data_IF_121556349384
#
_entry.id   IF_121556349384
#
_cell.length_a   1.000
_cell.length_b   1.000
_cell.length_c   1.000
_cell.angle_alpha   90.00
_cell.angle_beta   90.00
_cell.angle_gamma   90.00
#
_symmetry.space_group_name_H-M   'P 1'
#
loop_
_entity.id
_entity.type
_entity.pdbx_description
1 polymer ?
#
# COMPACT_ATOMS: atom_id res chain seq x y z
N UNK A 1 9.92 4.12 -21.31
CA UNK A 1 9.50 5.35 -20.52
C UNK A 1 9.74 5.29 -19.01
N UNK A 2 10.31 6.63 -19.07
CA UNK A 2 11.11 6.69 -17.68
C UNK A 2 9.45 7.06 -16.51
N UNK A 3 9.50 5.78 -15.89
CA UNK A 3 8.76 6.28 -14.53
C UNK A 3 9.11 7.13 -13.35
N UNK A 4 9.20 8.07 -13.40
CA UNK A 4 9.78 9.03 -12.06
C UNK A 4 9.13 8.95 -10.83
N UNK A 5 9.75 7.81 -10.52
CA UNK A 5 9.18 7.50 -8.90
C UNK A 5 9.66 8.97 -8.06
N UNK A 6 9.06 9.25 -7.61
CA UNK A 6 8.49 10.66 -6.99
C UNK A 6 8.15 9.89 -5.34
N UNK A 7 9.08 9.85 -4.37
CA UNK A 7 8.67 9.54 -3.26
C UNK A 7 8.13 7.91 -2.87
N UNK A 8 8.93 7.85 -1.43
CA UNK A 8 8.80 5.92 -1.00
C UNK A 8 7.21 6.10 -1.19
N UNK A 9 6.57 5.03 -1.81
CA UNK A 9 5.05 4.71 -1.96
C UNK A 9 4.81 4.62 -3.06
N UNK A 10 5.02 5.35 -4.30
CA UNK A 10 4.29 5.41 -5.55
C UNK A 10 5.04 4.73 -6.46
N UNK A 11 4.82 3.10 -6.11
CA UNK A 11 5.03 1.62 -7.09
C UNK A 11 3.72 2.05 -7.73
N UNK A 12 3.63 2.40 -9.21
CA UNK A 12 2.73 2.19 -9.86
C UNK A 12 2.72 0.37 -10.37
N UNK A 13 1.37 -0.23 -9.93
CA UNK A 13 1.26 -1.51 -10.82
C UNK A 13 1.34 -1.17 -12.00
N UNK A 14 2.13 -2.24 -12.66
CA UNK A 14 2.22 -2.77 -14.40
C UNK A 14 0.43 -2.79 -14.76
N UNK A 15 0.86 -2.65 -16.19
CA UNK A 15 -0.43 -2.73 -16.38
C UNK A 15 -1.07 -4.40 -16.87
N UNK A 16 -0.51 -4.74 -16.94
CA UNK A 16 -0.46 -6.54 -16.84
C UNK A 16 -1.49 -6.96 -15.47
N UNK A 17 -1.40 -6.17 -14.44
CA UNK A 17 -1.80 -6.65 -13.30
C UNK A 17 -3.52 -5.77 -12.84
N UNK A 18 -3.32 -4.98 -13.40
CA UNK A 18 -4.93 -4.11 -13.07
C UNK A 18 -6.07 -4.76 -13.30
N UNK A 19 -6.30 -5.65 -13.21
CA UNK A 19 -7.42 -6.55 -13.52
C UNK A 19 -7.16 -7.57 -12.53
N UNK A 20 -6.35 -7.85 -11.80
CA UNK A 20 -6.02 -9.11 -10.89
C UNK A 20 -7.03 -9.75 -10.19
N UNK A 21 -7.76 -8.47 -9.66
CA UNK A 21 -8.64 -8.83 -8.39
C UNK A 21 -9.88 -8.08 -8.89
N UNK A 22 -10.47 -7.92 -9.75
CA UNK A 22 -11.66 -7.07 -10.40
C UNK A 22 -12.93 -8.14 -9.86
N UNK A 23 -12.77 -9.47 -9.88
CA UNK A 23 -14.24 -9.81 -10.08
C UNK A 23 -14.22 -10.51 -8.00
N UNK A 24 -13.40 -9.92 -7.26
CA UNK A 24 -13.10 -10.17 -6.18
C UNK A 24 -13.27 -9.37 -5.30
N UNK A 25 -14.35 -9.52 -4.27
CA UNK A 25 -14.56 -8.59 -3.09
C UNK A 25 -13.70 -8.90 -2.05
N UNK A 26 -12.83 -7.87 -1.55
CA UNK A 26 -12.19 -8.37 -0.41
C UNK A 26 -12.44 -8.16 0.82
N UNK A 27 -11.95 -8.94 1.66
CA UNK A 27 -12.43 -8.67 3.06
C UNK A 27 -11.96 -7.62 3.80
N UNK A 28 -13.05 -6.74 4.42
CA UNK A 28 -12.39 -5.60 6.05
C UNK A 28 -11.15 -6.59 6.64
N UNK A 29 -10.34 -5.32 7.02
CA UNK A 29 -9.34 -6.15 8.08
C UNK A 29 -10.98 -5.84 9.56
N UNK A 30 -10.60 -7.03 10.24
CA UNK A 30 -11.17 -6.85 11.66
C UNK A 30 -11.32 -5.74 12.74
N UNK A 31 -10.22 -5.27 12.41
CA UNK A 31 -10.31 -2.87 12.85
C UNK A 31 -10.57 -2.17 12.21
N UNK A 32 -11.52 -2.22 11.08
CA UNK A 32 -11.63 -2.12 10.16
C UNK A 32 -12.77 -0.37 10.19
N UNK A 33 -13.69 -0.72 10.88
CA UNK A 33 -14.70 -0.19 12.08
C UNK A 33 -14.67 0.41 13.64
N UNK A 34 -13.37 0.25 13.85
CA UNK A 34 -12.85 1.34 15.05
C UNK A 34 -13.61 2.11 15.20
N UNK A 35 -14.33 1.70 16.55
CA UNK A 35 -14.89 3.29 17.19
C UNK A 35 -14.08 4.34 17.74
N UNK A 36 -12.70 4.25 17.80
CA UNK A 36 -11.68 4.88 18.60
C UNK A 36 -11.87 5.39 20.20
N UNK A 37 -12.90 4.62 20.77
CA UNK A 37 -13.62 4.82 22.09
C UNK A 37 -12.60 4.49 23.17
N UNK A 38 -11.67 3.95 22.82
CA UNK A 38 -10.29 3.81 23.50
C UNK A 38 -9.17 4.27 23.20
N UNK A 39 -8.94 5.25 22.42
CA UNK A 39 -7.63 5.97 21.98
C UNK A 39 -8.01 7.09 22.19
N UNK A 40 -6.78 7.50 21.63
CA UNK A 40 -6.22 9.49 22.10
C UNK A 40 -7.40 10.20 20.73
N UNK A 41 -7.87 11.61 21.39
CA UNK A 41 -8.65 12.34 20.14
C UNK A 41 -7.90 12.00 19.20
N UNK A 42 -6.58 12.36 18.68
CA UNK A 42 -6.37 12.25 17.45
C UNK A 42 -6.19 11.12 16.53
N UNK A 43 -6.50 9.83 17.17
CA UNK A 43 -6.67 8.53 16.05
C UNK A 43 -8.42 9.06 15.51
N UNK A 44 -9.26 9.39 16.29
CA UNK A 44 -10.38 9.82 16.24
C UNK A 44 -10.69 10.77 15.12
N UNK A 45 -10.11 11.61 15.38
CA UNK A 45 -9.76 13.24 14.15
C UNK A 45 -8.59 13.07 13.16
N UNK A 46 -8.24 12.00 12.87
CA UNK A 46 -7.12 11.89 12.02
C UNK A 46 -7.87 11.91 10.31
N UNK A 47 -7.13 12.85 9.18
CA UNK A 47 -8.10 12.23 7.89
C UNK A 47 -7.23 11.49 6.78
N UNK A 48 -6.78 10.40 8.03
CA UNK A 48 -6.08 9.70 7.42
C UNK A 48 -7.11 8.33 7.34
N UNK A 49 -7.85 8.56 7.01
CA UNK A 49 -9.29 7.32 6.64
C UNK A 49 -9.76 7.39 5.40
N UNK A 50 -10.04 5.87 5.25
CA UNK A 50 -11.00 5.64 3.80
C UNK A 50 -11.52 6.71 3.22
N UNK A 51 -12.51 7.41 4.14
CA UNK A 51 -13.13 8.49 3.91
C UNK A 51 -12.98 9.39 3.22
N UNK A 52 -11.89 9.84 3.61
CA UNK A 52 -10.46 10.92 3.01
C UNK A 52 -9.95 10.84 2.16
N UNK A 53 -9.71 9.76 1.13
CA UNK A 53 -9.16 9.66 0.41
C UNK A 53 -9.01 10.82 -0.96
N UNK A 54 -8.13 11.33 -1.20
CA UNK A 54 -8.23 12.72 -2.68
C UNK A 54 -8.25 11.76 -3.49
N UNK A 55 -8.40 12.29 -4.92
CA UNK A 55 -8.27 11.70 -5.53
C UNK A 55 -7.24 11.13 -6.59
N UNK A 56 -6.31 11.93 -5.69
CA UNK A 56 -5.28 11.66 -6.03
C UNK A 56 -4.72 9.96 -5.37
N UNK A 57 -5.09 10.12 -3.92
CA UNK A 57 -5.35 8.35 -3.28
C UNK A 57 -5.52 7.80 -3.70
N UNK A 58 -6.45 7.87 -4.88
CA UNK A 58 -7.48 6.92 -5.81
C UNK A 58 -6.67 6.98 -6.99
N UNK A 59 -5.64 7.50 -7.34
CA UNK A 59 -5.45 7.65 -8.38
C UNK A 59 -6.20 7.67 -10.03
N UNK A 60 -7.32 8.51 -9.53
CA UNK A 60 -8.03 8.85 -10.75
C UNK A 60 -7.28 10.13 -11.41
N UNK A 61 -7.73 10.09 -12.84
CA UNK A 61 -7.09 10.60 -14.08
C UNK A 61 -7.49 11.87 -13.96
N UNK A 62 -7.05 13.10 -13.86
CA UNK A 62 -7.37 14.53 -14.38
C UNK A 62 -7.97 14.16 -15.65
N UNK A 63 -9.07 14.88 -15.96
CA UNK A 63 -9.30 15.56 -17.58
C UNK A 63 -8.68 16.13 -18.16
N UNK A 64 -8.30 15.61 -19.71
CA UNK A 64 -7.05 16.65 -20.37
C UNK A 64 -7.34 18.16 -20.33
N UNK A 65 -8.53 18.05 -20.40
CA UNK A 65 -8.92 19.75 -20.59
C UNK A 65 -8.15 20.88 -19.93
N UNK A 66 -8.07 20.17 -18.55
CA UNK A 66 -7.40 21.28 -17.76
C UNK A 66 -6.03 21.55 -17.42
N UNK A 67 -5.46 23.02 -17.23
CA UNK A 67 -4.13 23.02 -17.21
C UNK A 67 -3.57 22.25 -16.14
N UNK A 68 -2.04 22.23 -16.16
CA UNK A 68 -1.21 21.52 -15.04
C UNK A 68 -1.46 22.15 -13.68
N UNK A 69 -1.94 23.25 -13.55
CA UNK A 69 -2.09 23.54 -12.05
C UNK A 69 -3.37 23.83 -12.00
N UNK A 70 -4.55 23.29 -12.45
CA UNK A 70 -5.70 22.80 -12.29
C UNK A 70 -6.01 21.42 -11.95
N UNK A 71 -5.18 20.59 -13.06
CA UNK A 71 -5.06 19.13 -12.86
C UNK A 71 -4.15 18.61 -11.10
N UNK A 72 -3.81 19.43 -10.51
CA UNK A 72 -3.06 19.49 -8.99
C UNK A 72 -4.24 19.84 -8.22
N UNK A 73 -4.85 20.51 -8.52
CA UNK A 73 -5.80 21.08 -7.47
C UNK A 73 -7.27 19.82 -7.64
N UNK A 74 -7.26 19.63 -8.65
CA UNK A 74 -7.92 18.44 -8.92
C UNK A 74 -7.66 16.86 -8.71
N UNK A 75 -6.66 16.78 -8.34
CA UNK A 75 -5.97 15.48 -7.76
C UNK A 75 -6.11 15.63 -6.50
N UNK A 76 -6.14 16.78 -5.61
CA UNK A 76 -5.88 16.84 -4.07
C UNK A 76 -7.42 17.23 -3.66
N UNK A 77 -8.32 17.26 -4.15
CA UNK A 77 -10.07 17.34 -3.73
C UNK A 77 -10.17 15.67 -3.22
N UNK A 78 -10.93 16.28 -2.13
CA UNK A 78 -10.83 15.08 -0.99
C UNK A 78 -9.87 15.07 0.19
N UNK A 79 -9.09 15.72 0.42
CA UNK A 79 -7.69 15.87 1.03
C UNK A 79 -8.63 16.43 2.45
N UNK A 80 -9.71 17.10 2.53
CA UNK A 80 -10.02 17.94 3.62
C UNK A 80 -11.30 17.14 4.07
N UNK A 81 -11.88 17.59 4.92
CA UNK A 81 -13.02 16.90 5.79
C UNK A 81 -14.46 17.19 5.39
N UNK A 82 -14.42 18.37 4.55
CA UNK A 82 -15.56 18.73 4.03
C UNK A 82 -15.42 18.68 2.30
N UNK A 83 -14.43 17.50 2.22
CA UNK A 83 -14.62 17.40 0.96
C UNK A 83 -14.39 15.96 0.26
N UNK A 84 -15.71 15.17 0.15
CA UNK A 84 -15.46 13.98 0.33
C UNK A 84 -15.63 13.42 -1.74
N UNK A 85 -15.04 12.32 -2.12
CA UNK A 85 -14.94 12.50 -2.97
C UNK A 85 -15.78 10.94 -3.54
N UNK A 86 -16.48 11.34 -4.15
CA UNK A 86 -17.24 9.98 -4.49
C UNK A 86 -17.34 9.60 -5.77
N UNK A 87 -16.94 7.77 -6.10
CA UNK A 87 -16.28 7.52 -7.41
C UNK A 87 -17.96 7.16 -8.15
N UNK A 88 -19.09 6.97 -7.49
CA UNK A 88 -20.17 7.30 -7.78
C UNK A 88 -21.23 7.60 -7.57
N UNK A 89 -22.01 8.89 -7.42
CA UNK A 89 -22.75 9.68 -7.42
C UNK A 89 -24.20 9.38 -7.34
N UNK A 90 -24.55 8.03 -7.39
CA UNK A 90 -25.71 7.43 -7.24
C UNK A 90 -25.77 6.42 -6.17
N UNK A 91 -24.45 5.87 -5.81
CA UNK A 91 -24.30 5.17 -4.32
C UNK A 91 -24.45 6.02 -3.14
N UNK A 92 -24.72 5.51 -1.70
CA UNK A 92 -24.91 5.41 -0.91
C UNK A 92 -23.48 6.33 -0.06
N UNK A 93 -23.29 7.23 0.66
CA UNK A 93 -21.91 7.44 1.31
C UNK A 93 -21.32 6.07 1.42
N UNK A 94 -21.48 4.98 1.89
CA UNK A 94 -20.94 3.73 2.71
C UNK A 94 -20.85 2.82 1.43
N UNK A 95 -21.92 2.65 0.44
CA UNK A 95 -21.19 2.03 -0.53
C UNK A 95 -20.11 2.88 -1.83
N UNK A 96 -20.46 3.72 -1.61
CA UNK A 96 -18.73 5.06 -2.09
C UNK A 96 -17.99 4.55 -1.23
N UNK A 97 -17.75 4.33 -0.05
CA UNK A 97 -16.77 4.08 1.27
C UNK A 97 -16.31 2.54 0.70
N UNK A 98 -17.04 1.54 0.65
CA UNK A 98 -16.41 0.21 -0.39
C UNK A 98 -15.79 0.25 -1.17
N UNK A 99 -16.49 0.91 -2.36
CA UNK A 99 -15.72 1.06 -3.67
C UNK A 99 -14.25 1.74 -3.62
N UNK A 100 -14.11 2.75 -2.50
CA UNK A 100 -13.10 3.32 -1.91
C UNK A 100 -11.84 2.48 -1.65
N UNK A 101 -12.60 1.63 -0.39
CA UNK A 101 -11.61 0.73 0.26
C UNK A 101 -11.44 -0.96 -1.12
N UNK A 102 -12.37 -0.91 -1.83
CA UNK A 102 -12.16 -2.02 -3.03
C UNK A 102 -10.66 -1.83 -3.76
N UNK A 103 -10.81 -0.35 -4.42
CA UNK A 103 -10.11 -0.05 -5.37
C UNK A 103 -8.55 -0.09 -4.68
N UNK A 104 -8.34 0.60 -3.36
CA UNK A 104 -7.52 0.94 -2.91
C UNK A 104 -6.74 -0.51 -2.29
N UNK A 105 -7.24 -1.18 -1.66
CA UNK A 105 -6.79 -2.60 -1.56
C UNK A 105 -6.19 -3.35 -3.12
N UNK A 106 -6.97 -3.17 -3.84
CA UNK A 106 -6.78 -4.55 -5.52
C UNK A 106 -5.80 -3.16 -5.94
N UNK A 107 -5.59 -2.42 -6.18
CA UNK A 107 -4.62 -1.35 -6.64
C UNK A 107 -2.94 -1.84 -5.30
N UNK A 108 -3.33 -2.02 -4.22
CA UNK A 108 -1.97 -1.88 -3.40
C UNK A 108 -1.74 -3.56 -3.52
N UNK A 109 -2.58 -4.50 -3.59
CA UNK A 109 -2.11 -5.92 -3.98
C UNK A 109 -1.70 -6.37 -5.30
N UNK A 110 -1.92 -5.73 -6.36
CA UNK A 110 -1.28 -5.61 -7.37
C UNK A 110 -0.35 -5.18 -7.93
N UNK A 111 0.26 -4.35 -7.04
CA UNK A 111 1.73 -3.67 -6.59
C UNK A 111 2.44 -4.59 -6.29
N UNK A 112 2.13 -5.23 -4.77
CA UNK A 112 2.97 -6.22 -4.42
C UNK A 112 2.90 -7.30 -5.34
N UNK A 113 1.87 -7.87 -5.99
CA UNK A 113 1.83 -8.85 -7.02
C UNK A 113 3.68 -8.28 -8.37
N UNK A 114 3.57 -7.31 -8.30
CA UNK A 114 4.72 -6.86 -9.35
C UNK A 114 5.90 -6.82 -9.00
N UNK A 115 6.19 -6.40 -7.46
CA UNK A 115 7.38 -7.02 -6.76
C UNK A 115 7.51 -7.95 -6.69
N UNK A 116 6.68 -9.16 -6.39
CA UNK A 116 6.86 -10.70 -6.16
C UNK A 116 7.49 -11.14 -7.35
N UNK A 117 6.86 -10.93 -8.97
CA UNK A 117 7.16 -11.07 -10.00
C UNK A 117 8.59 -10.87 -9.77
N UNK A 118 9.11 -9.28 -9.40
CA UNK A 118 10.01 -9.31 -9.94
C UNK A 118 11.32 -9.56 -8.65
N UNK A 119 10.90 -9.99 -8.03
CA UNK A 119 12.01 -10.61 -6.91
C UNK A 119 12.02 -12.24 -7.66
N UNK A 120 11.00 -12.67 -7.83
CA UNK A 120 11.13 -14.36 -8.74
C UNK A 120 12.27 -13.77 -9.72
N UNK A 121 12.21 -12.97 -10.59
CA UNK A 121 13.12 -12.69 -11.58
C UNK A 121 14.47 -12.53 -11.12
N UNK A 122 14.31 -11.62 -10.22
CA UNK A 122 16.68 -11.70 -9.46
C UNK A 122 16.71 -13.07 -9.34
N UNK A 123 15.79 -13.95 -8.10
CA UNK A 123 16.40 -14.86 -7.83
C UNK A 123 17.09 -16.16 -8.78
N UNK A 124 16.05 -16.21 -9.56
CA UNK A 124 16.58 -17.15 -11.38
C UNK A 124 17.60 -16.44 -11.75
N UNK A 125 17.77 -14.99 -11.77
CA UNK A 125 18.91 -14.87 -12.29
C UNK A 125 20.09 -15.29 -12.04
N UNK A 126 20.10 -15.15 -10.44
CA UNK A 126 21.29 -15.71 -9.27
C UNK A 126 21.77 -17.03 -9.40
N UNK A 127 20.45 -17.94 -10.20
CA UNK A 127 20.41 -19.38 -10.11
C UNK A 127 20.88 -19.55 -11.39
N UNK A 128 20.54 -18.70 -12.51
CA UNK A 128 21.48 -19.01 -13.75
C UNK A 128 22.90 -18.59 -13.79
N UNK A 129 23.03 -17.76 -13.04
CA UNK A 129 24.52 -17.54 -13.74
C UNK A 129 25.24 -17.85 -12.26
N UNK A 130 24.92 -19.43 -11.52
CA UNK A 130 25.79 -19.52 -10.01
C UNK A 130 26.59 -18.65 -9.44
N UNK A 131 25.74 -17.54 -9.17
CA UNK A 131 25.57 -16.95 -7.87
C UNK A 131 24.67 -16.91 -6.74
N UNK A 132 24.03 -17.86 -6.67
CA UNK A 132 23.00 -18.25 -5.51
C UNK A 132 23.68 -18.62 -4.14
N UNK A 133 24.95 -19.59 -4.42
CA UNK A 133 25.66 -20.12 -3.19
C UNK A 133 26.06 -18.98 -2.68
N UNK A 134 27.05 -17.39 -3.55
CA UNK A 134 27.53 -16.96 -2.69
C UNK A 134 26.88 -15.38 -2.29
N UNK A 135 25.73 -15.21 -2.55
CA UNK A 135 24.76 -14.01 -2.45
C UNK A 135 23.70 -14.23 -1.19
N UNK A 136 23.84 -13.48 -0.56
CA UNK A 136 22.93 -12.72 0.61
C UNK A 136 22.01 -12.05 0.10
N UNK A 137 20.88 -12.48 -0.05
CA UNK A 137 19.47 -11.82 -0.46
C UNK A 137 18.67 -11.14 0.96
N UNK A 138 18.61 -10.01 1.05
CA UNK A 138 17.59 -9.78 1.75
C UNK A 138 16.27 -9.08 1.58
N UNK A 139 15.20 -9.23 2.19
CA UNK A 139 14.10 -8.63 1.33
C UNK A 139 13.47 -7.83 2.90
N UNK A 140 13.16 -6.49 2.62
CA UNK A 140 12.60 -5.77 4.16
C UNK A 140 11.94 -4.80 3.33
N UNK A 141 11.14 -3.86 4.21
CA UNK A 141 10.74 -2.26 3.81
C UNK A 141 11.12 -1.67 5.12
N UNK A 142 11.17 -0.28 4.83
CA UNK A 142 11.54 0.72 5.75
C UNK A 142 10.52 1.22 6.64
N UNK A 143 9.14 0.58 6.70
CA UNK A 143 8.23 0.73 7.91
C UNK A 143 7.08 -0.05 6.95
N UNK A 144 6.25 -0.34 7.98
CA UNK A 144 4.76 -1.14 7.62
C UNK A 144 3.73 -0.11 7.14
N UNK A 145 2.63 -0.46 6.91
CA UNK A 145 1.27 0.50 5.79
C UNK A 145 -0.26 -0.10 6.57
N UNK A 146 -1.04 1.08 6.96
CA UNK A 146 -2.55 0.48 7.26
C UNK A 146 -2.53 0.03 5.62
N UNK A 147 -3.32 -0.93 5.97
CA UNK A 147 -4.56 -1.41 4.04
C UNK A 147 -5.42 -1.68 4.77
N UNK A 148 -6.37 -0.91 6.13
CA UNK A 148 -7.91 -0.71 5.64
C UNK A 148 -8.13 -0.98 7.69
N UNK A 149 -6.57 -1.28 8.22
CA UNK A 149 -6.75 -1.21 9.54
C UNK A 149 -7.25 0.09 10.36
N UNK A 150 -8.31 -0.37 11.54
CA UNK A 150 -8.69 1.22 11.88
C UNK A 150 -9.35 1.86 10.87
N UNK A 151 -9.92 1.29 9.80
CA UNK A 151 -10.46 2.68 9.25
C UNK A 151 -9.08 3.47 7.88
N UNK A 152 -7.93 3.34 8.61
CA UNK A 152 -7.18 3.94 8.08
C UNK A 152 -6.03 3.57 7.01
N UNK A 153 -5.34 4.45 6.34
CA UNK A 153 -4.69 3.91 5.44
C UNK A 153 -3.25 4.89 5.46
N UNK A 154 -2.09 4.58 4.68
CA UNK A 154 -0.25 5.02 4.64
C UNK A 154 0.02 5.08 6.44
N UNK A 155 0.79 5.65 6.91
CA UNK A 155 1.64 5.29 7.63
C UNK A 155 2.22 6.20 8.98
N UNK A 156 1.54 7.35 9.33
CA UNK A 156 1.78 7.77 9.84
C UNK A 156 1.02 8.18 11.61
N UNK A 157 1.26 6.97 12.46
CA UNK A 157 0.61 6.19 13.63
C UNK A 157 1.78 5.44 14.12
N UNK A 158 2.40 5.49 14.98
CA UNK A 158 2.84 4.00 15.60
C UNK A 158 2.39 2.93 16.41
N UNK A 159 1.79 2.31 15.19
CA UNK A 159 0.86 1.12 15.57
C UNK A 159 1.52 -0.13 15.20
N UNK A 160 1.92 -1.46 15.05
CA UNK A 160 1.54 -2.90 14.61
C UNK A 160 1.96 -2.12 12.83
N UNK A 161 1.51 -2.18 12.30
CA UNK A 161 0.60 -1.93 10.85
C UNK A 161 1.85 -1.30 9.95
N UNK A 162 2.07 -0.29 11.03
CA UNK A 162 3.12 1.08 10.54
C UNK A 162 4.43 0.82 11.02
N UNK A 163 4.75 0.34 12.11
CA UNK A 163 6.04 0.33 12.45
C UNK A 163 6.71 -1.38 12.53
N UNK A 164 5.80 -2.71 12.43
CA UNK A 164 6.16 -3.57 11.83
C UNK A 164 6.34 -4.32 10.52
N UNK A 165 7.54 -4.45 10.22
CA UNK A 165 8.20 -4.51 8.61
C UNK A 165 8.86 -6.28 8.28
N UNK A 166 8.68 -6.68 7.63
CA UNK A 166 9.21 -7.73 7.10
C UNK A 166 10.74 -7.59 7.47
N UNK A 167 11.13 -8.87 7.45
CA UNK A 167 12.76 -8.90 7.55
C UNK A 167 12.78 -10.40 7.26
N UNK A 168 13.27 -11.02 5.87
CA UNK A 168 13.78 -12.14 5.47
C UNK A 168 15.03 -12.13 4.76
N UNK A 169 16.27 -13.10 5.53
CA UNK A 169 17.04 -12.86 4.41
C UNK A 169 16.90 -14.51 4.07
N UNK A 170 17.90 -15.06 3.37
CA UNK A 170 18.42 -16.05 2.38
C UNK A 170 19.95 -16.44 2.43
N UNK A 171 20.66 -16.99 2.80
CA UNK A 171 22.05 -17.53 2.20
C UNK A 171 22.26 -19.00 2.20
N UNK A 172 22.14 -19.71 1.28
CA UNK A 172 22.17 -20.95 0.78
C UNK A 172 23.59 -21.41 1.89
N UNK A 173 23.48 -22.31 2.62
CA UNK A 173 24.44 -23.12 2.81
C UNK A 173 25.08 -22.35 4.25
N UNK A 174 24.52 -21.48 4.66
CA UNK A 174 24.75 -20.66 5.88
C UNK A 174 23.54 -20.52 6.48
N UNK A 175 22.49 -20.16 6.12
CA UNK A 175 21.39 -19.76 6.88
C UNK A 175 20.32 -21.27 6.47
N UNK A 176 20.29 -21.95 7.58
CA UNK A 176 19.25 -22.76 7.54
C UNK A 176 18.00 -22.42 6.94
N UNK A 177 17.08 -23.13 5.66
CA UNK A 177 15.48 -23.17 5.38
C UNK A 177 14.53 -23.18 6.85
N UNK A 178 13.38 -22.35 6.52
CA UNK A 178 12.67 -22.00 7.38
C UNK A 178 12.92 -22.05 9.12
N UNK A 179 14.07 -21.29 9.08
CA UNK A 179 14.08 -20.93 10.82
C UNK A 179 13.31 -19.31 10.92
N UNK A 180 13.28 -19.25 12.07
CA UNK A 180 12.26 -18.06 12.53
C UNK A 180 13.66 -17.30 13.85
N UNK A 181 13.34 -16.54 13.79
CA UNK A 181 14.60 -15.45 15.10
C UNK A 181 13.28 -14.58 15.43
N UNK A 182 13.52 -14.37 16.71
CA UNK A 182 12.09 -14.14 17.48
C UNK A 182 13.14 -12.49 17.72
N UNK A 183 14.11 -12.03 17.73
CA UNK A 183 15.06 -11.27 18.08
C UNK A 183 14.25 -9.52 17.06
N UNK A 184 14.47 -8.90 18.24
CA UNK A 184 13.87 -7.94 17.57
C UNK A 184 15.11 -7.10 16.72
N UNK A 185 14.75 -6.41 15.72
CA UNK A 185 15.69 -6.00 14.91
C UNK A 185 15.31 -4.35 14.39
N UNK A 186 16.04 -3.52 14.41
CA UNK A 186 15.68 -2.11 13.69
C UNK A 186 16.27 -2.19 12.23
N UNK A 187 15.86 -0.76 11.84
CA UNK A 187 16.48 -0.32 10.78
C UNK A 187 17.72 0.36 10.37
N UNK A 188 18.33 0.59 11.94
CA UNK A 188 19.56 1.07 11.90
C UNK A 188 20.50 -0.17 12.83
N UNK A 189 20.07 -0.97 12.49
CA UNK A 189 20.91 -2.05 13.31
C UNK A 189 21.64 -3.48 12.21
#
# INVERSE_FOLDING_TARGET
>A
DAVRSRGLGDVYKRQKYEDLWEDIDLAYPETYNDDYSSRELTAGNTEMTVDYFSRRDMKLIPPDSLSNKEKRQWLFYGFKRNETVLLDSTLSLEENRNMKFQKYIKDYLATVRSVDDNIGRVLNYLKENDLEENTIVIYTSDQGFFIGEHGWFDKRFMYEESSRMPFVIRYPGKIKPKTINEDIITNID
#
